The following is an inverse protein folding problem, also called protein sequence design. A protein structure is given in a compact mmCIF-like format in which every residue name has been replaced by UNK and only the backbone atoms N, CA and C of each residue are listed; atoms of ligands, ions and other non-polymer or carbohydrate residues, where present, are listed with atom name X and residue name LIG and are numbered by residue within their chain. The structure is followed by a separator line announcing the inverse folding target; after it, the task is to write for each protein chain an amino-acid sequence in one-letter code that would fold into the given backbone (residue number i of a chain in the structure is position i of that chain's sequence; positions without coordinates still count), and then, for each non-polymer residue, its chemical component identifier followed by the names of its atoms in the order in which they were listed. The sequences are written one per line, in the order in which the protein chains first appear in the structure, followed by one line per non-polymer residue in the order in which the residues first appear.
data_IF_088291128549
#
_entry.id   IF_088291128549
#
_cell.length_a   1.000
_cell.length_b   1.000
_cell.length_c   1.000
_cell.angle_alpha   90.00
_cell.angle_beta   90.00
_cell.angle_gamma   90.00
#
_symmetry.space_group_name_H-M   'P 1'
#
loop_
_entity.id
_entity.type
_entity.pdbx_description
1 polymer ?
#
# COMPACT_ATOMS: atom_id res chain seq x y z
N UNK A 1 22.32 4.40 -0.87
CA UNK A 1 21.44 4.11 -2.18
C UNK A 1 20.12 4.86 -1.41
N UNK A 2 19.54 4.85 -2.25
CA UNK A 2 17.77 5.25 -2.14
C UNK A 2 16.82 4.19 -1.80
N UNK A 3 17.27 2.98 -2.02
CA UNK A 3 16.90 1.99 -1.87
C UNK A 3 17.73 1.61 -0.47
N UNK A 4 16.67 1.17 0.14
CA UNK A 4 17.09 0.52 1.59
C UNK A 4 16.24 -0.93 2.38
N UNK A 5 17.41 -1.60 2.34
CA UNK A 5 17.21 -3.05 2.35
C UNK A 5 17.52 -3.51 3.63
N UNK A 6 18.68 -2.86 4.02
CA UNK A 6 19.86 -3.64 5.45
C UNK A 6 18.73 -2.93 6.58
N UNK A 7 18.20 -4.07 7.12
CA UNK A 7 17.04 -4.23 8.23
C UNK A 7 17.49 -2.96 9.36
N UNK A 8 18.90 -2.67 9.91
CA UNK A 8 18.99 -1.69 10.59
C UNK A 8 19.14 -0.46 10.26
N UNK A 9 19.05 0.06 8.95
CA UNK A 9 18.86 1.27 8.60
C UNK A 9 17.47 1.42 8.11
N UNK A 10 16.59 0.45 7.52
CA UNK A 10 15.56 0.43 7.96
C UNK A 10 14.45 0.95 9.36
N UNK A 11 15.21 0.36 10.24
CA UNK A 11 14.79 0.56 12.01
C UNK A 11 14.88 2.13 12.48
N UNK A 12 16.39 2.57 11.84
CA UNK A 12 16.63 3.93 11.94
C UNK A 12 15.67 4.85 11.00
N UNK A 13 15.05 4.66 9.91
CA UNK A 13 14.22 5.26 9.39
C UNK A 13 13.29 5.69 10.06
N UNK A 14 12.77 4.59 10.27
CA UNK A 14 11.26 4.60 11.58
C UNK A 14 11.49 5.34 13.13
N UNK A 15 12.51 5.17 13.24
CA UNK A 15 13.45 5.79 15.35
C UNK A 15 13.17 7.07 14.28
N UNK A 16 13.45 7.74 12.95
CA UNK A 16 14.45 9.10 13.12
C UNK A 16 12.15 9.90 12.70
N UNK A 17 11.90 8.61 11.91
CA UNK A 17 10.62 9.37 11.80
C UNK A 17 9.28 9.40 13.03
N UNK A 18 9.37 8.42 14.15
CA UNK A 18 8.79 8.63 15.26
C UNK A 18 9.73 10.21 15.71
N UNK A 19 10.54 10.24 16.05
CA UNK A 19 10.93 11.80 16.10
C UNK A 19 10.41 13.32 15.78
N UNK A 20 10.10 12.86 14.62
CA UNK A 20 9.52 13.87 13.44
C UNK A 20 8.04 13.54 13.78
N UNK A 21 7.63 12.88 14.82
CA UNK A 21 6.07 12.17 14.87
C UNK A 21 5.40 12.24 13.61
N UNK A 22 5.83 11.36 12.54
CA UNK A 22 5.48 10.78 11.10
C UNK A 22 4.80 9.79 11.37
N UNK A 23 4.21 9.10 10.36
CA UNK A 23 3.26 7.84 10.18
C UNK A 23 3.70 7.69 8.67
N UNK A 24 4.98 6.68 8.43
CA UNK A 24 5.31 6.37 7.64
C UNK A 24 4.31 5.26 5.99
N UNK A 25 3.95 5.88 4.96
CA UNK A 25 2.64 5.66 4.28
C UNK A 25 3.57 4.07 3.39
N UNK A 26 2.76 3.13 3.10
CA UNK A 26 3.12 2.03 2.18
C UNK A 26 1.61 1.84 0.82
N UNK A 27 2.13 2.11 -0.04
CA UNK A 27 1.29 2.02 -1.15
C UNK A 27 1.86 0.61 -1.83
N UNK A 28 0.48 -0.16 -1.89
CA UNK A 28 0.94 -1.47 -2.31
C UNK A 28 0.70 -0.85 -4.40
N UNK A 29 1.82 -1.82 -5.16
CA UNK A 29 1.64 -1.56 -6.47
C UNK A 29 1.28 -2.88 -6.78
N UNK A 30 0.89 -2.54 -8.40
CA UNK A 30 0.30 -3.71 -9.31
C UNK A 30 1.08 -3.70 -10.08
N UNK A 31 1.73 -2.90 -11.09
CA UNK A 31 2.31 -1.94 -12.30
C UNK A 31 3.64 -1.06 -12.06
N UNK A 32 4.13 -1.05 -12.94
CA UNK A 32 4.83 -0.03 -13.14
C UNK A 32 4.42 1.70 -13.53
N UNK A 33 3.38 1.88 -13.60
CA UNK A 33 2.49 3.16 -13.47
C UNK A 33 2.19 3.59 -12.29
N UNK A 34 1.29 2.50 -11.46
CA UNK A 34 1.56 2.88 -9.92
C UNK A 34 2.87 2.92 -9.48
N UNK A 35 4.13 2.09 -9.45
CA UNK A 35 4.71 2.70 -8.69
C UNK A 35 5.47 3.76 -8.81
N UNK A 36 5.55 4.49 -10.37
CA UNK A 36 6.17 5.71 -10.54
C UNK A 36 5.27 6.55 -10.26
N UNK A 37 3.70 6.43 -10.05
CA UNK A 37 2.88 7.42 -9.54
C UNK A 37 3.36 7.92 -7.77
N UNK A 38 3.74 6.72 -7.18
CA UNK A 38 3.97 6.72 -5.71
C UNK A 38 5.16 7.62 -5.87
N UNK A 39 6.06 7.39 -6.18
CA UNK A 39 7.90 8.04 -6.13
C UNK A 39 8.00 9.25 -6.82
N UNK A 40 7.13 9.36 -7.78
CA UNK A 40 6.85 10.93 -8.20
C UNK A 40 6.09 11.77 -7.23
N UNK A 41 5.26 11.16 -7.02
CA UNK A 41 4.36 11.89 -6.01
C UNK A 41 5.40 12.25 -4.46
N UNK A 42 6.14 11.35 -3.73
CA UNK A 42 7.12 11.41 -3.48
C UNK A 42 8.09 12.66 -3.25
N UNK A 43 8.39 11.97 -4.67
CA UNK A 43 9.73 13.27 -4.83
C UNK A 43 9.26 15.37 -5.08
N UNK A 44 8.18 14.78 -5.75
CA UNK A 44 7.47 16.56 -5.63
C UNK A 44 6.87 16.91 -4.24
N UNK A 45 6.34 15.91 -3.21
CA UNK A 45 6.05 16.21 -1.93
C UNK A 45 7.67 16.85 -1.16
N UNK A 46 8.62 15.83 -1.70
CA UNK A 46 10.44 15.91 -0.82
C UNK A 46 10.58 17.36 -1.18
N UNK A 47 10.40 17.91 -2.02
CA UNK A 47 11.08 19.21 -2.63
C UNK A 47 9.93 20.43 -2.02
N UNK A 48 8.69 19.78 -2.56
CA UNK A 48 7.55 21.03 -1.62
C UNK A 48 8.40 21.07 0.14
N UNK A 49 7.90 20.42 0.84
CA UNK A 49 8.96 20.27 2.33
C UNK A 49 10.21 21.01 2.18
N UNK A 50 10.81 21.13 0.96
CA UNK A 50 12.82 21.26 1.50
C UNK A 50 12.94 19.75 2.21
N UNK A 51 12.61 18.63 2.19
CA UNK A 51 13.11 17.16 2.99
C UNK A 51 13.32 16.37 2.46
N UNK A 52 14.42 15.89 1.33
CA UNK A 52 15.04 15.20 0.63
C UNK A 52 14.59 13.39 0.86
N UNK A 53 15.30 13.59 2.41
CA UNK A 53 14.91 11.77 2.81
C UNK A 53 13.60 11.39 3.48
N UNK A 54 12.61 12.05 2.87
CA UNK A 54 11.17 11.23 3.42
C UNK A 54 11.45 9.71 2.78
N UNK A 55 10.79 9.26 3.90
CA UNK A 55 11.18 7.89 3.61
C UNK A 55 9.13 7.18 2.49
N UNK A 56 9.31 6.06 2.06
CA UNK A 56 8.40 5.83 1.28
C UNK A 56 8.19 3.93 1.29
N UNK A 57 7.28 3.56 1.29
CA UNK A 57 7.21 1.62 1.21
C UNK A 57 6.49 1.72 -0.14
N UNK A 58 7.23 0.99 -0.75
CA UNK A 58 6.60 0.30 -1.73
C UNK A 58 6.36 -1.30 -1.73
N UNK A 59 4.77 -1.66 -1.62
CA UNK A 59 4.68 -2.62 -1.28
C UNK A 59 3.58 -3.44 -2.47
N UNK A 60 4.24 -4.74 -2.50
CA UNK A 60 3.34 -5.92 -3.34
C UNK A 60 2.71 -7.12 -2.61
N UNK A 61 1.74 -7.60 -2.56
CA UNK A 61 1.31 -8.88 -2.30
C UNK A 61 1.30 -9.87 -3.43
N UNK A 62 1.82 -11.24 -2.38
CA UNK A 62 2.22 -12.58 -3.46
C UNK A 62 0.96 -13.16 -3.75
N UNK A 63 0.48 -14.34 -2.84
CA UNK A 63 -0.68 -15.57 -3.55
C UNK A 63 -1.68 -14.95 -1.84
N UNK A 64 -1.74 -13.37 -1.42
CA UNK A 64 -2.77 -13.22 -1.04
C UNK A 64 -4.14 -12.81 -1.77
N UNK A 65 -5.08 -13.97 -1.03
CA UNK A 65 -6.33 -14.19 -1.87
C UNK A 65 -7.22 -12.79 -1.91
N UNK A 66 -7.41 -12.15 -1.77
CA UNK A 66 -8.21 -10.73 -2.11
C UNK A 66 -7.63 -9.98 -3.21
N UNK A 67 -6.26 -10.00 -3.05
CA UNK A 67 -5.47 -9.91 -4.00
C UNK A 67 -4.21 -9.88 -4.69
N UNK A 68 -3.45 -10.53 -5.53
CA UNK A 68 -2.47 -11.04 -5.72
C UNK A 68 -1.74 -10.49 -6.90
N UNK A 69 -0.72 -9.45 -6.24
CA UNK A 69 -0.42 -8.31 -7.32
C UNK A 69 1.07 -9.17 -7.87
N UNK A 70 1.92 -9.65 -6.88
CA UNK A 70 3.13 -10.58 -8.07
C UNK A 70 2.37 -10.99 -9.44
N UNK A 71 1.46 -12.36 -9.09
CA UNK A 71 0.76 -12.77 -9.91
C UNK A 71 0.47 -11.74 -11.04
N UNK A 72 -0.39 -10.89 -10.49
CA UNK A 72 -1.19 -9.81 -11.88
C UNK A 72 -0.33 -8.80 -12.61
N UNK A 73 1.01 -8.65 -12.00
CA UNK A 73 2.08 -7.71 -12.54
C UNK A 73 2.51 -8.21 -14.16
N UNK A 74 2.35 -9.49 -14.40
CA UNK A 74 2.31 -9.91 -16.12
C UNK A 74 1.16 -10.73 -16.15
N UNK A 75 1.39 -10.71 -17.51
CA UNK A 75 0.00 -11.63 -18.00
C UNK A 75 0.91 -13.16 -17.92
N UNK A 76 2.11 -13.92 -17.59
CA UNK A 76 2.45 -15.13 -17.09
C UNK A 76 1.75 -15.37 -16.05
N UNK A 77 0.74 -14.83 -15.60
CA UNK A 77 0.30 -15.07 -14.08
C UNK A 77 1.19 -15.82 -13.24
N UNK A 78 2.62 -15.74 -13.36
CA UNK A 78 3.92 -16.43 -11.95
C UNK A 78 4.32 -15.54 -11.39
N UNK A 79 3.68 -15.43 -10.07
CA UNK A 79 4.26 -14.75 -9.34
C UNK A 79 5.52 -14.66 -8.95
N UNK A 80 6.24 -15.66 -9.27
CA UNK A 80 8.29 -15.43 -9.14
C UNK A 80 8.50 -14.70 -10.45
N UNK A 81 7.94 -14.75 -11.84
CA UNK A 81 8.35 -13.68 -12.68
C UNK A 81 8.25 -12.50 -11.74
N UNK A 82 6.72 -12.02 -12.05
CA UNK A 82 6.02 -11.09 -11.65
C UNK A 82 6.94 -10.20 -10.16
N UNK A 83 7.31 -10.65 -9.58
CA UNK A 83 8.05 -10.56 -8.28
C UNK A 83 9.39 -9.96 -8.81
N UNK A 84 10.06 -10.78 -9.33
CA UNK A 84 11.32 -10.73 -9.80
C UNK A 84 11.39 -9.26 -10.73
N UNK A 85 10.31 -9.13 -11.78
CA UNK A 85 10.22 -7.46 -12.64
C UNK A 85 9.66 -6.26 -11.58
N UNK A 86 8.76 -6.72 -10.76
CA UNK A 86 8.67 -5.67 -9.28
C UNK A 86 10.10 -5.45 -8.60
N UNK A 87 10.84 -6.48 -8.57
CA UNK A 87 12.11 -5.68 -7.93
C UNK A 87 13.24 -5.11 -8.37
N UNK A 88 13.12 -5.34 -10.13
CA UNK A 88 14.47 -4.79 -11.13
C UNK A 88 13.76 -3.59 -11.04
N UNK A 89 11.87 -3.41 -11.26
CA UNK A 89 12.12 -2.03 -11.73
C UNK A 89 12.36 -0.82 -10.37
N UNK A 90 11.88 -1.45 -9.47
CA UNK A 90 12.14 -0.48 -8.26
C UNK A 90 13.90 -0.45 -8.21
N UNK A 91 14.83 -1.61 -8.86
CA UNK A 91 16.52 -1.05 -8.93
C UNK A 91 16.72 0.14 -9.58
N UNK A 92 16.02 0.05 -10.75
CA UNK A 92 15.94 0.74 -11.93
C UNK A 92 16.11 1.97 -11.21
N UNK A 93 14.34 2.32 -10.97
CA UNK A 93 14.11 3.65 -10.68
C UNK A 93 14.38 4.13 -9.11
N UNK A 94 15.08 3.47 -8.34
CA UNK A 94 16.21 4.07 -7.88
C UNK A 94 17.37 3.78 -7.37
N UNK A 95 17.98 3.75 -8.64
CA UNK A 95 19.42 4.02 -9.19
C UNK A 95 19.58 5.17 -9.65
N UNK A 96 21.20 5.55 -9.20
CA UNK A 96 21.71 6.67 -8.75
C UNK A 96 21.75 7.81 -9.60
N UNK A 97 21.34 7.18 -11.22
CA UNK A 97 21.06 8.59 -12.16
C UNK A 97 19.58 8.85 -12.91
N UNK A 98 18.71 7.76 -11.54
CA UNK A 98 17.23 8.08 -11.60
C UNK A 98 17.00 9.19 -10.77
N UNK A 99 15.92 9.97 -11.20
CA UNK A 99 15.26 11.49 -10.52
C UNK A 99 14.99 10.99 -8.98
N UNK A 100 14.42 9.50 -9.11
CA UNK A 100 14.26 9.37 -7.12
C UNK A 100 15.06 8.91 -6.20
N UNK A 101 16.70 9.04 -6.78
CA UNK A 101 18.19 9.19 -6.75
C UNK A 101 17.62 9.56 -4.95
N UNK A 102 17.17 10.08 -4.50
CA UNK A 102 17.25 11.11 -3.02
C UNK A 102 16.65 10.47 -2.26
N UNK A 103 15.20 10.25 -2.41
CA UNK A 103 14.37 9.27 -1.79
C UNK A 103 14.56 7.96 -0.86
N UNK A 104 14.18 7.90 0.24
CA UNK A 104 14.55 6.78 0.91
C UNK A 104 12.94 5.81 0.96
N UNK A 105 13.84 5.04 -0.15
CA UNK A 105 12.69 3.68 -0.84
C UNK A 105 12.79 2.58 0.23
N UNK A 106 11.46 1.76 0.63
CA UNK A 106 11.74 0.72 1.17
C UNK A 106 10.96 -0.51 0.10
N UNK A 107 11.34 -1.67 0.41
CA UNK A 107 10.01 -2.80 -0.21
C UNK A 107 9.25 -3.74 0.74
N UNK A 108 7.78 -3.89 0.93
CA UNK A 108 7.51 -4.87 2.00
C UNK A 108 6.91 -5.47 1.19
N UNK A 109 7.24 -7.15 1.66
CA UNK A 109 5.96 -7.93 0.87
C UNK A 109 4.98 -8.10 1.75
N UNK A 110 3.91 -7.60 1.15
CA UNK A 110 2.85 -7.90 2.45
C UNK A 110 1.42 -8.67 2.10
N UNK A 111 1.15 -8.92 3.21
CA UNK A 111 0.44 -10.26 3.97
C UNK A 111 1.17 -11.58 2.84
N UNK A 112 2.41 -11.77 2.97
CA UNK A 112 3.15 -12.61 3.09
C UNK A 112 2.67 -14.28 3.85
N UNK A 113 1.40 -14.94 3.35
CA UNK A 113 0.75 -16.05 3.45
C UNK A 113 2.14 -16.90 4.53
N UNK A 114 1.35 -17.68 5.46
CA UNK A 114 2.31 -18.58 6.17
C UNK A 114 2.13 -19.90 5.36
N UNK A 115 1.77 -20.11 4.45
CA UNK A 115 1.50 -21.39 3.68
C UNK A 115 1.43 -21.22 2.03
N UNK A 116 0.61 -20.68 1.48
CA UNK A 116 0.25 -20.60 0.43
C UNK A 116 1.95 -20.10 -0.48
N UNK A 117 2.53 -19.04 0.52
CA UNK A 117 3.97 -17.82 0.71
C UNK A 117 5.47 -18.99 0.80
N UNK A 118 5.26 -20.15 1.11
CA UNK A 118 6.27 -21.48 1.65
C UNK A 118 7.48 -21.28 0.66
N UNK A 119 6.84 -21.36 -0.92
CA UNK A 119 8.14 -21.17 -1.77
C UNK A 119 8.40 -19.18 -1.40
N UNK A 120 8.31 -18.84 -1.25
CA UNK A 120 8.66 -17.38 -1.44
C UNK A 120 9.63 -17.33 -0.17
N UNK A 121 8.62 -17.77 1.31
CA UNK A 121 9.24 -17.74 2.33
C UNK A 121 11.25 -18.60 2.20
N UNK A 122 11.31 -19.18 1.72
CA UNK A 122 12.43 -20.00 1.26
C UNK A 122 13.37 -18.47 0.55
N UNK A 123 13.08 -17.45 -0.19
CA UNK A 123 14.16 -16.56 -0.78
C UNK A 123 14.77 -16.29 0.30
N UNK A 124 16.03 -15.45 -0.01
CA UNK A 124 16.93 -14.92 0.58
C UNK A 124 15.87 -12.91 0.76
N UNK A 125 15.64 -13.19 2.14
CA UNK A 125 14.66 -12.09 2.79
C UNK A 125 15.88 -11.00 2.77
N UNK A 126 17.23 -11.13 2.43
CA UNK A 126 17.85 -9.26 2.34
C UNK A 126 17.61 -8.56 1.42
N UNK A 127 16.84 -9.21 0.42
CA UNK A 127 16.08 -8.75 -0.96
C UNK A 127 15.34 -7.93 -0.65
N UNK A 128 14.33 -7.69 0.61
CA UNK A 128 13.36 -6.80 0.62
C UNK A 128 13.70 -6.31 2.07
N UNK A 129 13.41 -5.06 2.42
CA UNK A 129 13.29 -3.79 3.69
C UNK A 129 12.82 -4.75 4.85
N UNK A 130 11.43 -4.89 4.43
CA UNK A 130 10.26 -5.35 5.41
C UNK A 130 9.77 -6.44 4.76
N UNK A 131 8.83 -7.46 5.96
CA UNK A 131 7.95 -8.46 5.45
C UNK A 131 6.62 -8.15 6.88
N UNK A 132 5.46 -8.19 5.89
CA UNK A 132 4.30 -8.63 6.77
C UNK A 132 4.34 -10.40 6.57
N UNK A 133 4.62 -11.00 7.75
CA UNK A 133 4.25 -12.31 7.64
C UNK A 133 2.94 -12.56 8.64
N UNK A 134 2.36 -13.48 7.86
CA UNK A 134 0.80 -13.31 7.90
C UNK A 134 0.48 -15.26 8.15
N UNK A 135 0.14 -15.17 9.53
CA UNK A 135 -0.30 -16.10 10.02
C UNK A 135 -1.89 -15.69 10.62
N UNK A 136 -2.68 -14.61 10.46
CA UNK A 136 -3.66 -14.38 11.21
C UNK A 136 -5.11 -15.61 10.90
N UNK A 137 -4.97 -15.98 9.79
CA UNK A 137 -5.84 -17.41 9.21
C UNK A 137 -6.01 -18.62 10.24
N UNK A 138 -4.83 -18.38 11.30
CA UNK A 138 -4.79 -19.14 12.08
C UNK A 138 -4.78 -19.00 13.84
N UNK A 139 -5.50 -20.33 14.43
CA UNK A 139 -5.85 -19.86 15.82
C UNK A 139 -4.88 -19.13 16.03
N UNK A 140 -5.12 -18.01 17.33
CA UNK A 140 -4.21 -17.01 17.91
C UNK A 140 -2.88 -18.01 18.56
N UNK A 141 -2.75 -19.39 19.04
CA UNK A 141 -1.72 -19.58 19.83
C UNK A 141 -0.59 -20.51 18.48
N UNK A 142 -1.31 -20.78 17.33
CA UNK A 142 -0.64 -21.10 16.08
C UNK A 142 -0.05 -19.97 15.36
N UNK A 143 -0.94 -18.68 15.74
CA UNK A 143 -0.29 -18.07 14.95
C UNK A 143 1.17 -17.11 15.80
N UNK A 144 1.09 -17.36 17.11
CA UNK A 144 2.60 -16.89 17.83
C UNK A 144 3.57 -17.53 17.55
N UNK A 145 2.73 -19.17 17.43
CA UNK A 145 4.64 -20.02 17.44
C UNK A 145 4.96 -19.79 15.93
N UNK A 146 4.13 -20.03 14.89
CA UNK A 146 4.64 -19.86 13.60
C UNK A 146 5.63 -18.56 13.25
N UNK A 147 4.94 -17.23 14.01
CA UNK A 147 5.34 -15.92 13.73
C UNK A 147 6.64 -15.90 14.55
N UNK A 148 6.71 -16.02 15.70
CA UNK A 148 7.96 -16.85 16.63
C UNK A 148 9.10 -17.42 15.72
N UNK A 149 8.74 -18.53 15.22
CA UNK A 149 9.70 -19.64 13.87
C UNK A 149 10.25 -18.64 12.97
N UNK A 150 9.29 -17.88 12.60
CA UNK A 150 9.63 -17.16 11.18
C UNK A 150 10.62 -16.26 11.97
N UNK A 151 10.27 -15.05 13.22
CA UNK A 151 10.98 -14.24 13.41
C UNK A 151 12.60 -14.91 13.96
N UNK A 152 12.59 -16.16 14.28
CA UNK A 152 13.68 -16.74 15.16
C UNK A 152 14.82 -16.78 13.98
N UNK A 153 13.88 -17.39 12.67
CA UNK A 153 15.15 -17.37 11.36
C UNK A 153 15.48 -16.56 10.94
N UNK A 154 14.76 -15.33 10.50
CA UNK A 154 14.65 -13.69 9.84
C UNK A 154 14.78 -12.73 10.39
N UNK A 155 14.58 -12.45 11.54
CA UNK A 155 14.22 -11.44 12.22
C UNK A 155 15.97 -10.73 12.54
N UNK A 156 17.12 -10.92 12.14
CA UNK A 156 18.52 -10.55 11.96
C UNK A 156 18.56 -10.18 11.19
N UNK A 157 17.80 -10.04 9.39
CA UNK A 157 18.03 -10.03 7.96
C UNK A 157 16.65 -8.83 7.65
N UNK A 158 15.63 -9.26 8.37
CA UNK A 158 14.75 -8.40 7.89
C UNK A 158 13.61 -7.61 8.67
N UNK A 159 13.11 -6.61 8.63
CA UNK A 159 12.07 -6.51 9.30
C UNK A 159 10.79 -6.80 9.55
N UNK A 160 9.92 -7.10 10.24
CA UNK A 160 8.99 -8.06 10.82
C UNK A 160 7.98 -7.44 11.26
N UNK A 161 6.70 -7.76 10.17
CA UNK A 161 4.90 -7.50 10.57
C UNK A 161 5.08 -8.40 11.05
N UNK A 162 3.89 -8.45 12.11
CA UNK A 162 3.07 -9.93 12.37
C UNK A 162 1.72 -9.26 12.52
N UNK A 163 0.79 -10.22 11.66
CA UNK A 163 -0.72 -9.58 12.07
C UNK A 163 -1.61 -10.77 12.93
N UNK A 164 -1.89 -9.90 14.30
CA UNK A 164 -2.17 -10.17 15.17
C UNK A 164 -3.15 -10.71 15.78
N UNK A 165 -4.36 -9.86 14.59
CA UNK A 165 -5.48 -10.89 14.10
C UNK A 165 -5.94 -12.03 13.72
N UNK A 166 -6.99 -12.54 14.39
CA UNK A 166 -7.34 -13.77 13.69
C UNK A 166 -8.61 -13.88 12.83
N UNK A 167 -8.43 -14.17 11.50
CA UNK A 167 -8.91 -13.96 10.25
C UNK A 167 -9.89 -15.51 10.03
N UNK A 168 -10.86 -15.37 10.39
CA UNK A 168 -11.64 -16.65 10.24
C UNK A 168 -12.62 -16.35 9.50
N UNK A 169 -11.96 -17.00 8.05
CA UNK A 169 -12.63 -17.09 7.10
C UNK A 169 -13.60 -18.40 6.75
N UNK A 170 -14.73 -18.85 6.96
CA UNK A 170 -16.28 -19.54 6.73
C UNK A 170 -16.82 -18.32 6.61
N UNK A 171 -17.35 -18.34 5.25
CA UNK A 171 -18.10 -18.11 4.80
C UNK A 171 -19.54 -16.29 4.92
N UNK A 172 -19.00 -15.88 5.45
CA UNK A 172 -19.10 -14.14 5.46
C UNK A 172 -20.38 -13.56 6.26
N UNK A 173 -20.02 -14.32 7.74
CA UNK A 173 -21.18 -13.47 8.95
C UNK A 173 -20.24 -13.01 9.90
N UNK A 174 -19.32 -13.19 10.57
CA UNK A 174 -18.10 -13.05 11.38
C UNK A 174 -17.22 -12.08 11.48
N UNK A 175 -17.40 -10.94 11.58
CA UNK A 175 -16.68 -10.11 12.30
C UNK A 175 -14.96 -10.42 13.16
N UNK A 176 -14.03 -10.09 12.32
CA UNK A 176 -13.18 -10.14 13.13
C UNK A 176 -13.15 -9.68 14.08
N UNK A 177 -13.10 -10.24 15.28
CA UNK A 177 -12.44 -9.15 16.66
C UNK A 177 -11.96 -8.09 16.77
N UNK A 178 -11.74 -6.79 17.33
CA UNK A 178 -10.59 -6.00 17.43
C UNK A 178 -9.92 -6.10 18.24
N UNK A 179 -8.77 -5.70 17.95
CA UNK A 179 -7.62 -6.48 18.80
C UNK A 179 -7.49 -5.39 20.23
N UNK A 180 -7.52 -6.50 21.34
CA UNK A 180 -7.30 -6.08 22.80
C UNK A 180 -6.07 -5.25 22.87
N UNK A 181 -5.85 -4.74 23.95
CA UNK A 181 -4.50 -4.45 24.68
C UNK A 181 -3.40 -5.69 24.81
N UNK A 182 -4.17 -6.79 25.51
CA UNK A 182 -3.73 -7.68 26.12
C UNK A 182 -3.19 -8.51 24.93
N UNK A 183 -4.15 -9.10 24.36
CA UNK A 183 -3.54 -10.03 23.21
C UNK A 183 -2.71 -8.95 22.21
N UNK A 184 -2.73 -8.32 21.81
CA UNK A 184 -0.94 -7.06 21.37
C UNK A 184 -0.09 -7.41 21.96
N UNK A 185 -0.16 -7.05 23.60
CA UNK A 185 0.91 -7.09 24.31
C UNK A 185 1.25 -8.65 24.48
N UNK A 186 0.68 -9.72 24.61
CA UNK A 186 1.24 -11.05 24.22
C UNK A 186 1.91 -11.55 23.51
N UNK A 187 1.32 -10.65 21.69
CA UNK A 187 1.35 -11.05 20.71
C UNK A 187 2.75 -10.69 20.36
N UNK A 188 3.16 -9.33 20.62
CA UNK A 188 4.45 -8.74 20.73
C UNK A 188 5.26 -9.39 21.41
N UNK A 189 5.22 -10.05 22.56
CA UNK A 189 6.29 -10.75 23.60
C UNK A 189 6.57 -12.16 23.53
N UNK A 190 5.47 -12.66 22.79
CA UNK A 190 5.98 -13.69 22.27
C UNK A 190 6.47 -14.01 20.93
N UNK A 191 6.26 -13.47 19.76
CA UNK A 191 6.51 -13.11 18.64
C UNK A 191 7.84 -12.67 18.87
N UNK A 192 7.93 -11.32 19.59
CA UNK A 192 9.58 -10.49 18.91
C UNK A 192 8.92 -9.83 17.46
N UNK A 193 7.96 -9.84 17.12
CA UNK A 193 7.93 -9.34 15.82
C UNK A 193 7.88 -7.58 16.06
N UNK A 194 8.83 -6.85 15.27
CA UNK A 194 9.78 -5.67 15.30
C UNK A 194 7.81 -4.27 15.21
N UNK A 195 7.01 -4.89 14.25
CA UNK A 195 5.98 -4.10 14.03
C UNK A 195 4.73 -5.05 14.52
N UNK A 196 3.46 -4.63 14.53
CA UNK A 196 2.17 -5.30 15.09
C UNK A 196 1.42 -5.08 14.06
N UNK A 197 0.22 -5.32 13.33
CA UNK A 197 -0.57 -4.87 12.46
C UNK A 197 -2.08 -5.81 13.27
N UNK A 198 -2.86 -4.30 13.86
CA UNK A 198 -3.99 -4.68 14.51
C UNK A 198 -5.25 -4.37 14.35
N UNK A 199 -6.35 -5.21 13.97
CA UNK A 199 -7.67 -4.78 13.83
C UNK A 199 -8.37 -3.64 14.81
N UNK A 200 -8.34 -2.46 14.28
CA UNK A 200 -8.85 -1.17 14.75
C UNK A 200 -9.97 -0.92 14.00
N UNK A 201 -10.81 -1.51 13.30
CA UNK A 201 -11.90 -1.32 12.90
C UNK A 201 -12.20 -0.43 11.30
N UNK A 202 -10.56 -1.02 10.68
CA UNK A 202 -10.47 -0.12 9.45
C UNK A 202 -10.25 -0.98 8.59
N UNK A 203 -9.95 -1.96 8.87
CA UNK A 203 -10.13 -3.67 8.00
C UNK A 203 -11.46 -3.74 7.13
N UNK A 204 -12.24 -3.74 6.15
CA UNK A 204 -13.13 -4.95 5.95
C UNK A 204 -13.04 -4.35 4.42
N UNK A 205 -13.61 -5.32 3.53
CA UNK A 205 -13.96 -5.42 2.85
C UNK A 205 -14.80 -4.61 1.19
N UNK A 206 -14.17 -3.80 0.90
CA UNK A 206 -15.16 -2.91 0.06
C UNK A 206 -16.42 -2.40 0.35
N UNK A 207 -17.29 -2.93 1.08
CA UNK A 207 -18.91 -2.69 1.25
C UNK A 207 -19.59 -2.21 2.74
N UNK A 208 -18.81 -2.09 3.46
CA UNK A 208 -19.10 -1.62 5.06
C UNK A 208 -19.40 -0.14 4.56
N UNK A 209 -20.51 0.31 4.75
CA UNK A 209 -21.35 1.43 4.74
C UNK A 209 -20.58 3.32 5.63
N UNK A 210 -19.69 3.13 6.29
CA UNK A 210 -18.82 3.69 7.04
C UNK A 210 -18.09 2.88 8.17
N UNK A 211 -16.60 2.98 7.96
CA UNK A 211 -15.36 2.28 8.38
C UNK A 211 -14.80 3.18 9.40
N UNK A 212 -15.01 2.71 10.93
CA UNK A 212 -14.39 3.56 11.84
C UNK A 212 -13.29 3.09 12.77
N UNK A 213 -12.34 4.00 12.36
CA UNK A 213 -11.22 4.17 12.98
C UNK A 213 -11.51 4.14 14.40
N UNK A 214 -10.47 3.08 15.21
CA UNK A 214 -10.83 3.02 16.74
C UNK A 214 -9.54 3.69 17.54
N UNK A 215 -9.11 5.00 17.52
CA UNK A 215 -8.03 5.91 17.67
C UNK A 215 -8.03 5.48 19.74
N UNK A 216 -9.19 5.45 20.25
CA UNK A 216 -8.68 5.09 21.77
C UNK A 216 -8.54 3.87 22.42
N UNK A 217 -8.85 2.94 21.08
CA UNK A 217 -8.19 1.48 21.23
C UNK A 217 -6.78 1.54 20.89
N UNK A 218 -6.47 2.31 19.73
CA UNK A 218 -4.97 2.01 19.26
C UNK A 218 -4.29 2.92 20.19
N UNK A 219 -4.63 3.86 21.28
CA UNK A 219 -4.11 4.24 22.37
C UNK A 219 -3.39 3.74 23.33
N UNK A 220 -4.91 2.58 23.59
CA UNK A 220 -4.58 1.86 25.12
C UNK A 220 -3.34 0.87 24.29
N UNK A 221 -3.56 0.18 23.33
CA UNK A 221 -2.73 -0.72 22.94
C UNK A 221 -1.27 -0.15 23.00
N UNK A 222 -0.63 1.17 22.25
CA UNK A 222 0.15 1.64 22.01
C UNK A 222 0.74 2.34 23.65
N UNK A 223 0.15 2.37 24.64
CA UNK A 223 0.68 2.86 25.92
C UNK A 223 1.42 1.35 26.35
N UNK A 224 1.45 -0.27 26.07
CA UNK A 224 1.44 -1.10 26.76
C UNK A 224 3.14 -2.13 25.88
N UNK A 225 2.48 -1.43 24.29
CA UNK A 225 3.21 -1.78 23.18
C UNK A 225 4.36 -0.49 22.41
N UNK A 226 4.27 0.08 23.12
CA UNK A 226 4.79 1.38 22.23
C UNK A 226 4.44 1.55 20.77
N UNK A 227 5.04 2.59 20.17
CA UNK A 227 4.56 2.95 19.09
C UNK A 227 4.85 2.29 17.48
N UNK A 228 3.73 0.80 18.14
CA UNK A 228 4.76 -0.08 17.04
C UNK A 228 3.45 -0.59 16.42
N UNK A 229 2.52 0.28 16.30
CA UNK A 229 1.14 -0.26 15.41
C UNK A 229 1.67 -0.04 13.96
N UNK A 230 0.49 -1.22 13.08
CA UNK A 230 0.64 -0.87 11.87
C UNK A 230 -0.98 -0.73 11.42
N UNK A 231 -1.14 0.10 10.51
CA UNK A 231 -2.85 0.21 10.47
C UNK A 231 -3.61 0.06 9.28
N UNK A 232 -4.11 -0.95 8.50
CA UNK A 232 -4.18 -1.65 7.48
C UNK A 232 -5.65 -1.32 6.96
N UNK A 233 -6.09 -0.71 5.76
CA UNK A 233 -7.58 -0.54 5.16
C UNK A 233 -7.59 1.25 5.49
N UNK A 234 -6.95 1.74 5.63
CA UNK A 234 -6.75 2.99 5.45
C UNK A 234 -7.59 4.05 4.09
N UNK A 235 -7.52 3.33 2.87
CA UNK A 235 -8.13 3.89 1.74
C UNK A 235 -9.93 3.77 2.10
N UNK A 236 -10.36 3.54 3.17
CA UNK A 236 -11.65 3.88 2.81
C UNK A 236 -12.15 4.52 4.51
N UNK A 237 -11.37 4.75 5.04
CA UNK A 237 -11.53 5.83 6.09
C UNK A 237 -11.49 7.37 5.60
N UNK A 238 -12.55 8.51 5.86
CA UNK A 238 -11.85 9.36 5.66
C UNK A 238 -10.36 10.34 6.68
N UNK A 239 -10.04 11.43 5.58
CA UNK A 239 -8.68 12.06 6.11
C UNK A 239 -8.79 12.47 7.49
N UNK A 240 -10.10 13.13 7.97
CA UNK A 240 -10.61 13.43 9.34
C UNK A 240 -9.87 12.67 10.40
N UNK A 241 -10.23 11.05 10.37
CA UNK A 241 -10.17 9.85 11.19
C UNK A 241 -8.55 9.93 11.61
N UNK A 242 -7.98 9.62 10.65
CA UNK A 242 -6.52 9.50 10.36
C UNK A 242 -5.25 10.31 10.27
N UNK A 243 -5.78 11.64 10.77
CA UNK A 243 -4.91 12.89 10.35
C UNK A 243 -3.61 12.58 11.69
N UNK A 244 -4.44 12.47 12.77
CA UNK A 244 -3.37 11.95 14.38
C UNK A 244 -2.88 10.96 14.42
N UNK A 245 -2.62 9.99 13.93
CA UNK A 245 -2.41 8.61 13.96
C UNK A 245 -1.14 8.17 14.61
N UNK A 246 0.10 8.94 14.69
CA UNK A 246 1.34 9.15 14.78
C UNK A 246 1.30 8.85 16.50
N UNK A 247 0.39 10.12 16.85
CA UNK A 247 -0.45 10.54 18.50
C UNK A 247 -1.31 8.94 19.05
N UNK A 248 -1.41 8.36 18.30
CA UNK A 248 -2.40 6.90 18.72
C UNK A 248 -1.26 5.93 18.76
N UNK A 249 -0.25 5.90 18.20
CA UNK A 249 0.67 4.99 18.46
C UNK A 249 0.81 3.95 16.93
N UNK A 250 0.71 4.81 15.89
CA UNK A 250 0.29 4.35 14.73
C UNK A 250 1.84 4.48 14.27
N UNK A 251 2.53 3.84 13.23
CA UNK A 251 4.02 3.83 12.71
C UNK A 251 3.85 3.41 10.83
N UNK A 252 2.89 2.95 10.67
CA UNK A 252 3.06 2.57 9.70
C UNK A 252 1.39 2.92 9.51
N UNK A 253 0.91 2.89 8.28
CA UNK A 253 -0.36 2.86 7.13
C UNK A 253 -0.12 1.65 5.98
N UNK A 254 -0.79 0.70 5.78
CA UNK A 254 -1.03 0.39 3.99
C UNK A 254 -2.23 0.67 3.52
N UNK A 255 -2.33 1.56 2.09
CA UNK A 255 -2.84 1.48 1.50
C UNK A 255 -2.88 1.17 -0.02
N UNK A 256 -3.52 0.62 -0.57
CA UNK A 256 -3.95 0.48 -2.02
C UNK A 256 -5.53 0.69 -3.01
N UNK A 257 -6.39 0.55 -1.96
CA UNK A 257 -7.85 0.68 -2.86
C UNK A 257 -8.31 1.60 -3.00
N UNK A 258 -7.99 2.64 -2.80
CA UNK A 258 -8.03 4.02 -2.64
C UNK A 258 -7.20 4.64 -4.38
N UNK A 259 -5.89 4.03 -4.44
CA UNK A 259 -5.58 4.36 -5.76
C UNK A 259 -5.95 3.83 -7.33
N UNK A 260 -6.60 2.59 -6.94
CA UNK A 260 -7.55 1.38 -7.97
C UNK A 260 -8.82 2.07 -8.15
N UNK A 261 -9.73 2.16 -7.20
CA UNK A 261 -11.09 2.32 -6.89
C UNK A 261 -11.30 4.17 -7.47
N UNK A 262 -10.12 4.67 -7.02
CA UNK A 262 -10.64 6.38 -7.43
C UNK A 262 -9.76 7.10 -8.35
N UNK A 263 -9.21 6.20 -9.28
CA UNK A 263 -8.61 6.62 -10.73
C UNK A 263 -9.73 5.85 -11.54
N UNK A 264 -10.02 5.09 -11.55
CA UNK A 264 -11.11 4.59 -12.74
C UNK A 264 -11.83 5.18 -12.99
N UNK A 265 -13.03 5.92 -12.15
CA UNK A 265 -14.36 6.76 -12.87
C UNK A 265 -13.23 7.97 -13.09
N UNK A 266 -12.13 8.62 -13.27
CA UNK A 266 -11.45 9.90 -13.84
C UNK A 266 -11.27 9.45 -15.57
N UNK A 267 -10.66 7.95 -15.32
CA UNK A 267 -10.36 7.50 -16.59
C UNK A 267 -11.50 7.38 -17.41
N UNK A 268 -12.39 6.93 -16.66
CA UNK A 268 -13.39 6.30 -17.61
C UNK A 268 -14.53 7.48 -17.77
N UNK A 269 -14.10 9.02 -17.01
CA UNK A 269 -14.87 10.11 -17.49
C UNK A 269 -14.63 10.37 -18.71
N UNK A 270 -12.71 10.73 -18.98
CA UNK A 270 -12.00 10.95 -20.02
C UNK A 270 -12.11 10.24 -21.10
N UNK A 271 -12.19 8.73 -21.24
CA UNK A 271 -12.56 8.38 -22.05
C UNK A 271 -13.75 8.82 -22.60
N UNK A 272 -14.83 8.99 -22.14
CA UNK A 272 -16.72 9.14 -22.47
C UNK A 272 -16.27 10.64 -22.78
N UNK A 273 -15.66 11.52 -22.33
CA UNK A 273 -15.83 12.79 -22.84
C UNK A 273 -15.22 13.25 -24.12
N UNK A 274 -13.95 12.24 -24.23
CA UNK A 274 -12.90 11.43 -25.39
C UNK A 274 -13.18 10.64 -26.72
N UNK A 275 -14.44 10.26 -26.45
CA UNK A 275 -14.96 9.18 -27.28
C UNK A 275 -14.91 8.88 -28.42
N UNK A 276 -15.27 10.38 -29.50
CA UNK A 276 -14.52 9.93 -31.10
C UNK A 276 -13.61 9.71 -31.09
N UNK A 277 -12.25 10.36 -29.96
CA UNK A 277 -11.17 10.53 -30.22
C UNK A 277 -10.62 9.01 -30.61
N UNK A 278 -11.16 8.63 -29.29
CA UNK A 278 -10.90 6.66 -28.69
C UNK A 278 -11.66 5.84 -29.69
N UNK A 279 -12.82 5.90 -29.57
CA UNK A 279 -13.33 4.87 -31.00
C UNK A 279 -13.96 4.97 -32.41
N UNK A 280 -14.14 6.41 -32.63
CA UNK A 280 -13.95 7.05 -33.81
C UNK A 280 -15.35 6.86 -33.78
N UNK A 281 -16.07 8.28 -35.11
CA UNK A 281 -17.07 8.98 -35.23
C UNK A 281 -18.12 8.30 -35.14
N UNK A 282 -18.43 7.07 -36.31
CA UNK A 282 -19.07 5.93 -36.10
C UNK A 282 -19.78 5.15 -35.10
N UNK A 283 -18.78 4.94 -34.80
CA UNK A 283 -18.59 3.96 -33.23
C UNK A 283 -19.26 4.94 -32.55
N UNK A 284 -18.95 6.14 -32.19
CA UNK A 284 -19.55 7.05 -31.23
C UNK A 284 -20.99 7.08 -31.50
N UNK A 285 -21.48 7.66 -32.73
CA UNK A 285 -22.35 7.69 -33.24
C UNK A 285 -23.48 6.00 -32.93
N UNK A 286 -23.04 5.36 -32.89
CA UNK A 286 -23.96 3.75 -33.01
C UNK A 286 -24.07 3.98 -31.51
N UNK A 287 -23.06 3.95 -30.46
CA UNK A 287 -23.36 4.10 -29.39
C UNK A 287 -24.36 5.25 -28.77
N UNK A 288 -24.24 6.08 -29.19
CA UNK A 288 -25.37 7.03 -29.02
C UNK A 288 -27.08 6.84 -28.88
N UNK A 289 -27.00 6.43 -30.52
CA UNK A 289 -28.31 5.79 -30.89
C UNK A 289 -28.76 4.20 -30.10
N UNK A 290 -27.72 3.78 -29.45
CA UNK A 290 -28.09 2.20 -28.76
C UNK A 290 -28.41 3.01 -27.11
N UNK A 291 -27.94 4.23 -26.98
CA UNK A 291 -27.98 4.46 -25.63
C UNK A 291 -27.09 4.35 -24.55
N UNK A 292 -26.14 4.07 -25.37
CA UNK A 292 -24.89 3.69 -23.92
C UNK A 292 -23.98 4.90 -23.53
N UNK A 293 -23.93 6.02 -24.72
CA UNK A 293 -23.49 7.46 -24.49
C UNK A 293 -24.49 8.43 -25.02
N UNK A 294 -24.47 9.45 -24.03
CA UNK A 294 -25.21 10.67 -23.93
C UNK A 294 -25.17 11.32 -25.26
N UNK A 295 -25.82 12.32 -25.56
CA UNK A 295 -25.86 13.21 -27.05
C UNK A 295 -24.61 14.75 -26.17
N UNK A 296 -24.28 14.49 -25.32
CA UNK A 296 -23.60 15.94 -24.89
C UNK A 296 -21.89 15.12 -25.18
N UNK A 297 -21.50 13.86 -25.71
CA UNK A 297 -20.31 13.78 -25.82
C UNK A 297 -20.08 14.15 -27.65
N UNK A 298 -18.53 14.52 -27.50
CA UNK A 298 -18.20 15.42 -29.04
C UNK A 298 -18.34 14.15 -29.66
N UNK A 299 -19.08 14.76 -31.20
CA UNK A 299 -19.08 14.18 -32.11
C UNK A 299 -18.35 14.76 -33.62
N UNK A 300 -17.48 16.12 -33.51
CA UNK A 300 -16.67 16.43 -34.32
C UNK A 300 -15.40 16.29 -34.67
N UNK A 301 -14.87 15.53 -33.77
CA UNK A 301 -13.31 15.37 -33.48
C UNK A 301 -12.84 14.33 -34.46
N UNK A 302 -11.80 14.05 -34.66
CA UNK A 302 -11.62 13.01 -35.60
C UNK A 302 -10.58 11.95 -34.81
N UNK A 303 -11.14 10.41 -34.98
CA UNK A 303 -9.59 9.24 -34.57
C UNK A 303 -8.48 10.27 -33.71
N UNK A 304 -8.13 9.90 -33.16
CA UNK A 304 -6.36 10.34 -32.64
C UNK A 304 -5.83 9.28 -32.29
N UNK A 305 -4.71 9.32 -32.87
CA UNK A 305 -3.27 7.63 -32.48
C UNK A 305 -3.38 8.10 -30.92
N UNK A 306 -3.08 9.38 -30.70
CA UNK A 306 -2.45 9.36 -29.01
C UNK A 306 -3.72 8.76 -28.36
N UNK A 307 -5.08 9.34 -28.40
CA UNK A 307 -6.23 8.45 -27.39
C UNK A 307 -6.32 6.85 -27.55
N UNK A 308 -5.70 6.25 -28.79
CA UNK A 308 -5.57 4.79 -28.35
C UNK A 308 -4.79 4.07 -27.89
N UNK A 309 -3.44 4.78 -27.13
CA UNK A 309 -2.46 3.90 -26.74
C UNK A 309 -2.64 3.73 -25.10
N UNK A 310 -2.11 2.42 -24.84
CA UNK A 310 -1.90 2.24 -22.89
C UNK A 310 -1.54 3.19 -22.31
N UNK A 311 -0.57 4.43 -23.38
CA UNK A 311 0.30 5.80 -22.67
C UNK A 311 -1.14 6.31 -22.49
N UNK A 312 -2.02 6.97 -23.32
CA UNK A 312 -3.10 7.97 -22.61
C UNK A 312 -3.73 7.76 -21.76
N UNK A 313 -4.08 6.34 -21.47
CA UNK A 313 -4.76 5.43 -20.43
C UNK A 313 -4.20 5.58 -19.39
N UNK A 314 -2.83 5.21 -19.13
CA UNK A 314 -1.91 5.47 -18.19
C UNK A 314 -1.46 6.96 -17.80
N UNK A 315 -1.63 7.53 -18.41
CA UNK A 315 -0.97 9.14 -17.82
C UNK A 315 -2.39 9.66 -16.83
N UNK A 316 -3.72 9.45 -17.42
CA UNK A 316 -4.75 9.59 -16.78
C UNK A 316 -4.90 9.03 -15.31
N UNK A 317 -4.59 7.47 -15.17
CA UNK A 317 -4.43 6.87 -13.85
C UNK A 317 -2.95 7.65 -13.33
N UNK A 318 -2.14 7.57 -14.03
CA UNK A 318 -1.09 7.88 -13.21
C UNK A 318 -1.09 9.68 -12.59
N UNK A 319 -1.70 10.37 -13.05
CA UNK A 319 -1.59 11.53 -12.58
C UNK A 319 -2.93 11.66 -11.59
N UNK A 320 -3.83 11.30 -11.21
CA UNK A 320 -4.89 11.24 -10.76
C UNK A 320 -3.88 10.11 -9.36
N UNK A 321 -3.79 8.92 -9.24
CA UNK A 321 -3.22 8.62 -8.30
C UNK A 321 -1.61 9.50 -7.48
N UNK A 322 -0.84 9.71 -8.40
CA UNK A 322 -0.05 10.98 -7.96
C UNK A 322 -0.44 11.75 -6.94
N UNK A 323 -2.19 12.42 -7.00
CA UNK A 323 -2.84 13.33 -6.09
C UNK A 323 -3.48 12.67 -5.18
N UNK A 324 -3.76 11.24 -5.10
CA UNK A 324 -4.00 11.08 -4.06
C UNK A 324 -2.87 10.61 -3.30
N UNK A 325 -1.74 9.91 -3.20
CA UNK A 325 -0.65 9.61 -2.54
C UNK A 325 0.03 11.04 -2.03
N UNK A 326 0.01 12.09 -2.87
CA UNK A 326 0.49 13.58 -2.43
C UNK A 326 -0.89 13.70 -1.28
N UNK A 327 -1.71 13.86 -1.17
CA UNK A 327 -2.78 13.89 -0.21
C UNK A 327 -2.58 13.53 1.07
N UNK A 328 -2.05 11.81 1.33
CA UNK A 328 -1.70 11.19 2.06
C UNK A 328 -0.29 11.84 2.86
N UNK A 329 0.44 12.04 2.28
CA UNK A 329 1.81 12.32 2.16
C UNK A 329 1.65 13.57 2.84
N UNK A 330 0.49 14.53 2.90
CA UNK A 330 0.33 15.87 3.34
C UNK A 330 -0.29 15.67 5.18
N UNK A 331 -1.05 15.00 4.67
CA UNK A 331 -1.37 14.25 6.00
C UNK A 331 -0.19 13.98 7.84
N UNK A 332 0.65 13.47 6.77
CA UNK A 332 1.59 12.46 7.83
C UNK A 332 3.04 13.54 8.24
N UNK A 333 3.50 13.87 6.89
CA UNK A 333 4.67 14.59 6.92
C UNK A 333 5.04 15.97 6.98
N UNK A 334 4.17 16.46 8.03
CA UNK A 334 4.15 17.57 8.64
C UNK A 334 5.19 18.18 8.90
N UNK A 335 5.98 19.28 8.81
CA UNK A 335 6.54 20.70 9.29
C UNK A 335 6.25 20.61 10.70
N UNK A 336 6.25 20.65 11.59
CA UNK A 336 6.08 21.60 12.81
C UNK A 336 7.39 22.86 12.72
N UNK A 337 6.54 23.78 12.08
CA UNK A 337 7.20 25.57 12.21
C UNK A 337 7.88 25.48 13.43
N UNK A 338 9.04 25.41 13.67
CA UNK A 338 9.72 26.15 14.63
C UNK A 338 9.29 27.23 14.54
N UNK A 339 8.38 27.12 16.00
CA UNK A 339 7.94 28.85 17.09
C UNK A 339 9.09 29.24 17.14
#
# INVERSE_FOLDING_TARGET
MPLVLERNSVLDIYAKAAHKKWVIPTFCTENLTTTEAILSAALEYSEQINCQDIPITIAITNQYSHRSQSVNYTHTRKWDIGLKLFMADIDVLTSGDSPFSKLNVMTLLDHTQWDSDEPLLAWDMNQFSMIMYDASTLPFEENIRKTADFVKKNGGKIVIEGACDEIVDATGQDKSELTTPEKARRYLEETAVDYIVANLGTEHRASAAELKYHSNLAKKISSITGPRLVLHGTSSVGHDQIKNLFSDGIAKVNIWTCLERDSSPVLFKDMVLNATKVIGAAQTLQMIDSLLLGQNVDKTNTPSLSHYTTAYRQDTIFNKMKLIVLDYLKLWYTFQSRH
#
